data_IF_646787703901
#
_entry.id   IF_646787703901
#
_cell.length_a   1.000
_cell.length_b   1.000
_cell.length_c   1.000
_cell.angle_alpha   90.00
_cell.angle_beta   90.00
_cell.angle_gamma   90.00
#
_symmetry.space_group_name_H-M   'P 1'
#
loop_
_entity.id
_entity.type
_entity.pdbx_description
1 polymer ?
#
# COMPACT_ATOMS: atom_id res chain seq x y z
N UNK A 1 34.54 -5.08 3.85
CA UNK A 1 34.22 -4.53 2.40
C UNK A 1 33.49 -3.16 3.03
N UNK A 2 33.53 -1.84 2.61
CA UNK A 2 32.98 -1.04 2.61
C UNK A 2 32.33 -0.51 1.27
N UNK A 3 30.86 -1.31 1.32
CA UNK A 3 30.05 -0.77 -0.24
C UNK A 3 29.29 0.77 0.11
N UNK A 4 29.46 1.82 -0.55
CA UNK A 4 29.41 2.76 -0.71
C UNK A 4 27.86 2.93 -1.79
N UNK A 5 27.04 3.24 -0.61
CA UNK A 5 25.67 3.52 -1.89
C UNK A 5 26.05 4.96 -1.90
N UNK A 6 25.69 4.97 -3.21
CA UNK A 6 25.36 6.49 -3.72
C UNK A 6 24.38 7.22 -3.44
N UNK A 7 23.83 8.47 -3.34
CA UNK A 7 22.96 8.96 -2.59
C UNK A 7 21.55 8.69 -3.67
N UNK A 8 20.77 7.22 -2.54
CA UNK A 8 19.91 6.76 -3.22
C UNK A 8 18.37 7.86 -2.62
N UNK A 9 18.18 8.92 -3.54
CA UNK A 9 16.90 9.45 -2.98
C UNK A 9 15.77 8.63 -3.18
N UNK A 10 15.56 7.22 -1.95
CA UNK A 10 14.44 6.86 -1.65
C UNK A 10 13.69 7.85 -1.36
N UNK A 11 12.48 8.37 -1.78
CA UNK A 11 11.40 8.80 -1.39
C UNK A 11 9.93 8.43 -1.63
N UNK A 12 9.31 8.40 -0.96
CA UNK A 12 7.89 7.84 -0.87
C UNK A 12 7.25 8.77 -1.79
N UNK A 13 6.38 8.10 -2.42
CA UNK A 13 6.10 8.84 -3.88
C UNK A 13 4.58 9.76 -3.17
N UNK A 14 4.34 10.87 -3.24
CA UNK A 14 2.97 10.97 -2.80
C UNK A 14 1.82 10.33 -3.25
N UNK A 15 0.95 10.49 -2.27
CA UNK A 15 -0.38 9.97 -2.14
C UNK A 15 -0.16 8.28 -1.97
N UNK A 16 1.34 7.96 -1.30
CA UNK A 16 1.34 6.06 -0.95
C UNK A 16 0.96 6.13 -0.02
N UNK A 17 0.93 7.33 1.22
CA UNK A 17 0.87 6.79 2.84
C UNK A 17 -0.88 6.83 2.73
N UNK A 18 -1.76 8.34 1.84
CA UNK A 18 -3.02 8.15 1.75
C UNK A 18 -3.90 6.23 1.30
N UNK A 19 -3.16 5.79 0.76
CA UNK A 19 -3.31 4.70 0.20
C UNK A 19 -3.49 3.71 1.07
N UNK A 20 -1.95 3.66 1.51
CA UNK A 20 -1.80 2.66 3.23
C UNK A 20 -3.06 2.99 3.62
N UNK A 21 -3.48 4.12 4.28
CA UNK A 21 -4.52 4.65 5.19
C UNK A 21 -5.47 4.01 4.98
N UNK A 22 -6.30 4.18 3.75
CA UNK A 22 -7.46 3.68 3.47
C UNK A 22 -7.22 2.30 3.01
N UNK A 23 -6.77 1.37 2.63
CA UNK A 23 -6.64 0.14 3.12
C UNK A 23 -6.41 -0.38 4.59
N UNK A 24 -5.47 0.21 5.65
CA UNK A 24 -5.20 0.03 6.50
C UNK A 24 -7.13 -0.12 7.57
N UNK A 25 -7.86 1.02 6.60
CA UNK A 25 -9.04 2.01 7.83
C UNK A 25 -10.16 0.52 7.19
N UNK A 26 -10.14 -0.01 5.51
CA UNK A 26 -10.84 -1.05 5.35
C UNK A 26 -10.32 -2.40 6.17
N UNK A 27 -9.21 -2.62 6.34
CA UNK A 27 -8.89 -3.89 6.86
C UNK A 27 -9.67 -4.43 7.98
N UNK A 28 -8.98 -2.75 9.16
CA UNK A 28 -9.79 -3.01 10.58
C UNK A 28 -11.41 -2.58 10.57
N UNK A 29 -11.65 -2.79 9.80
CA UNK A 29 -13.19 -2.57 9.67
C UNK A 29 -14.23 -4.16 8.93
N UNK A 30 -13.43 -4.46 8.25
CA UNK A 30 -13.80 -6.19 7.78
C UNK A 30 -13.25 -6.63 8.41
N UNK A 31 -12.46 -6.96 9.27
CA UNK A 31 -11.35 -7.83 9.88
C UNK A 31 -11.41 -9.25 8.99
N UNK A 32 -10.74 -9.02 7.92
CA UNK A 32 -10.76 -10.15 7.16
C UNK A 32 -9.59 -11.18 7.66
N UNK A 33 -10.02 -12.90 7.47
CA UNK A 33 -8.79 -13.72 7.71
C UNK A 33 -7.65 -13.69 6.66
N UNK A 34 -7.78 -13.36 5.11
CA UNK A 34 -6.67 -13.27 4.39
C UNK A 34 -6.90 -11.72 3.89
N UNK A 35 -5.88 -11.52 4.48
CA UNK A 35 -5.24 -10.04 4.23
C UNK A 35 -4.76 -9.65 2.86
N UNK A 36 -3.75 -10.03 2.13
CA UNK A 36 -3.18 -9.94 1.08
C UNK A 36 -4.27 -10.16 0.18
N UNK A 37 -5.31 -11.15 0.03
CA UNK A 37 -6.20 -11.61 -0.96
C UNK A 37 -7.48 -10.16 -1.17
N UNK A 38 -7.91 -9.86 0.39
CA UNK A 38 -8.98 -8.83 0.54
C UNK A 38 -8.17 -6.98 -0.39
N UNK A 39 -6.80 -7.43 -0.19
CA UNK A 39 -6.30 -5.91 -0.32
C UNK A 39 -6.61 -5.81 -1.95
N UNK A 40 -6.19 -7.59 -2.55
CA UNK A 40 -6.09 -7.43 -4.05
C UNK A 40 -7.56 -6.72 -4.33
N UNK A 41 -8.42 -7.42 -4.04
CA UNK A 41 -9.97 -7.46 -4.61
C UNK A 41 -10.31 -5.79 -3.73
N UNK A 42 -9.72 -5.55 -2.79
CA UNK A 42 -10.40 -3.80 -2.67
C UNK A 42 -9.32 -2.88 -4.04
N UNK A 43 -8.61 -3.31 -4.13
CA UNK A 43 -7.23 -2.38 -5.24
C UNK A 43 -8.34 -2.88 -6.70
N UNK A 44 -8.62 -4.00 -6.79
CA UNK A 44 -9.40 -4.07 -8.32
C UNK A 44 -10.65 -3.33 -7.71
N UNK A 45 -11.12 -3.02 -7.26
CA UNK A 45 -12.31 -2.42 -7.24
C UNK A 45 -12.68 -0.88 -7.08
N UNK A 46 -11.11 -0.08 -6.34
CA UNK A 46 -10.82 1.06 -6.63
C UNK A 46 -10.93 1.45 -8.09
N UNK A 47 -9.54 0.52 -9.33
CA UNK A 47 -9.25 0.56 -10.53
C UNK A 47 -10.29 0.53 -11.27
N UNK A 48 -11.73 -0.17 -10.95
CA UNK A 48 -13.23 -0.25 -11.78
C UNK A 48 -14.09 1.04 -11.90
N UNK A 49 -13.88 2.02 -10.30
CA UNK A 49 -14.77 2.94 -10.18
C UNK A 49 -14.05 3.98 -10.75
N UNK A 50 -12.86 4.09 -11.47
CA UNK A 50 -12.28 5.14 -12.04
C UNK A 50 -12.60 5.25 -13.10
#
# INVERSE_FOLDING_TARGET
MSVSYGPVRLAVPPGFKSLLEDLSREVLREQPDNIPEFAAKYFEGLLKVR
#
